data_IF_082494640465
#
_entry.id   IF_082494640465
#
_cell.length_a   1.000
_cell.length_b   1.000
_cell.length_c   1.000
_cell.angle_alpha   90.00
_cell.angle_beta   90.00
_cell.angle_gamma   90.00
#
_symmetry.space_group_name_H-M   'P 1'
#
loop_
_entity.id
_entity.type
_entity.pdbx_description
1 polymer ?
#
# COMPACT_ATOMS: atom_id res chain seq x y z
N UNK A 1 -20.87 9.23 11.33
CA UNK A 1 -20.46 9.36 9.78
C UNK A 1 -19.52 8.21 9.74
N UNK A 2 -19.45 8.05 8.53
CA UNK A 2 -19.27 6.22 8.20
C UNK A 2 -17.32 7.04 7.90
N UNK A 3 -16.48 6.03 8.85
CA UNK A 3 -15.13 6.02 8.81
C UNK A 3 -14.50 6.27 7.40
N UNK A 4 -13.58 7.08 6.43
CA UNK A 4 -13.37 6.47 5.07
C UNK A 4 -12.28 5.15 5.67
N UNK A 5 -12.09 4.32 4.45
CA UNK A 5 -11.30 3.31 4.38
C UNK A 5 -9.81 3.47 4.57
N UNK A 6 -9.12 3.23 4.89
CA UNK A 6 -7.81 2.91 4.98
C UNK A 6 -6.74 2.37 4.19
N UNK A 7 -6.27 3.24 3.45
CA UNK A 7 -5.62 2.61 2.23
C UNK A 7 -3.92 2.57 2.48
N UNK A 8 -3.23 1.35 2.87
CA UNK A 8 -1.46 1.49 2.75
C UNK A 8 -0.86 1.39 0.90
N UNK A 9 -0.73 2.54 -0.07
CA UNK A 9 0.15 2.38 -0.91
C UNK A 9 1.82 2.06 -0.99
N UNK A 10 2.07 1.30 -1.58
CA UNK A 10 2.78 0.31 -1.55
C UNK A 10 3.48 0.75 -3.22
N UNK A 11 4.67 1.52 -3.50
CA UNK A 11 5.09 2.42 -4.90
C UNK A 11 6.38 3.13 -4.46
N UNK A 12 7.63 2.16 -5.58
CA UNK A 12 8.36 3.29 -5.85
C UNK A 12 8.64 4.17 -6.11
N UNK A 13 8.04 4.32 -7.19
CA UNK A 13 8.04 5.13 -7.91
C UNK A 13 7.76 6.66 -7.78
N UNK A 14 8.47 7.89 -6.89
CA UNK A 14 7.52 9.07 -6.06
C UNK A 14 6.42 9.57 -6.92
N UNK A 15 6.88 9.85 -8.08
CA UNK A 15 5.78 10.71 -8.66
C UNK A 15 4.28 10.05 -9.05
N UNK A 16 4.65 8.82 -9.67
CA UNK A 16 3.60 8.03 -9.35
C UNK A 16 2.75 8.18 -8.22
N UNK A 17 3.26 7.70 -7.20
CA UNK A 17 2.95 7.71 -6.03
C UNK A 17 2.29 8.84 -5.00
N UNK A 18 3.16 10.15 -5.59
CA UNK A 18 2.80 11.10 -5.08
C UNK A 18 1.35 11.58 -5.97
N UNK A 19 1.12 10.84 -7.44
CA UNK A 19 -0.05 11.54 -7.61
C UNK A 19 -1.19 10.52 -7.38
N UNK A 20 -1.02 9.26 -7.18
CA UNK A 20 -2.32 8.34 -6.94
C UNK A 20 -2.51 8.59 -5.25
N UNK A 21 -1.57 8.80 -4.20
CA UNK A 21 -2.00 9.01 -2.99
C UNK A 21 -2.90 10.56 -3.29
N UNK A 22 -2.80 11.59 -3.95
CA UNK A 22 -3.55 12.93 -4.25
C UNK A 22 -4.90 12.49 -4.93
N UNK A 23 -5.31 11.30 -6.21
CA UNK A 23 -6.70 11.16 -5.58
C UNK A 23 -7.17 10.38 -4.97
N UNK A 24 -6.31 9.46 -4.52
CA UNK A 24 -6.82 8.68 -3.05
C UNK A 24 -7.88 9.04 -2.55
N UNK A 25 -6.77 10.06 -1.59
CA UNK A 25 -7.48 11.12 -0.37
C UNK A 25 -8.63 11.60 -0.57
N UNK A 26 -9.57 11.79 -1.80
CA UNK A 26 -10.39 12.32 -2.08
C UNK A 26 -11.58 11.56 -1.57
N UNK A 27 -11.67 10.18 -1.70
CA UNK A 27 -12.16 9.17 -0.75
C UNK A 27 -11.84 8.23 -0.06
N UNK A 28 -10.85 8.06 0.81
CA UNK A 28 -9.82 7.45 1.26
C UNK A 28 -8.92 7.61 1.90
N UNK A 29 -8.66 7.46 3.41
CA UNK A 29 -7.49 7.84 4.19
C UNK A 29 -6.19 7.02 3.82
N UNK A 30 -5.37 8.11 3.12
CA UNK A 30 -4.33 7.67 2.71
C UNK A 30 -2.88 8.14 3.46
N UNK A 31 -2.85 7.63 4.79
CA UNK A 31 -1.94 8.50 5.55
C UNK A 31 -0.06 8.32 5.43
N UNK A 32 0.59 6.91 4.69
CA UNK A 32 1.52 6.78 4.60
C UNK A 32 1.64 6.45 3.03
N UNK A 33 3.17 6.81 2.10
CA UNK A 33 3.19 5.47 1.13
C UNK A 33 4.72 4.99 1.39
N UNK A 34 4.89 3.45 1.35
CA UNK A 34 6.15 2.71 1.25
C UNK A 34 6.64 2.46 -0.16
N UNK A 35 7.84 2.47 0.12
CA UNK A 35 8.70 1.89 -1.49
C UNK A 35 9.40 1.24 -1.63
N UNK A 36 9.03 -0.19 -0.67
CA UNK A 36 9.43 -1.36 -0.75
C UNK A 36 8.89 -2.57 0.33
N UNK A 37 9.14 -3.83 -0.65
CA UNK A 37 8.11 -4.76 0.14
C UNK A 37 8.90 -4.92 1.88
N UNK A 38 10.06 -4.49 1.88
CA UNK A 38 10.73 -4.46 3.35
C UNK A 38 10.02 -3.58 4.21
N UNK A 39 9.37 -2.64 3.87
CA UNK A 39 8.60 -1.85 4.92
C UNK A 39 7.07 -2.47 5.19
N UNK A 40 6.43 -3.23 3.96
CA UNK A 40 5.31 -3.54 4.33
C UNK A 40 4.72 -4.40 5.66
N UNK A 41 5.66 -5.05 6.38
CA UNK A 41 4.88 -5.84 7.37
C UNK A 41 4.73 -4.95 8.60
N UNK A 42 5.99 -3.54 8.88
CA UNK A 42 5.80 -2.86 9.83
C UNK A 42 4.76 -1.58 9.40
N UNK A 43 4.46 -1.24 8.44
CA UNK A 43 3.32 -0.96 7.79
C UNK A 43 1.83 -1.27 7.72
N UNK A 44 1.71 -2.48 7.46
CA UNK A 44 0.44 -3.02 8.09
C UNK A 44 0.19 -2.83 9.37
N UNK A 45 1.42 -3.44 10.36
CA UNK A 45 1.07 -3.63 11.45
C UNK A 45 0.66 -1.60 12.39
N UNK A 46 1.56 -0.86 11.91
CA UNK A 46 1.25 0.51 12.55
C UNK A 46 0.15 1.29 12.08
N UNK A 47 -0.10 1.22 10.39
CA UNK A 47 -1.18 1.79 9.73
C UNK A 47 -2.31 1.31 10.05
N UNK A 48 -2.66 -0.09 10.20
CA UNK A 48 -3.97 -0.95 10.10
C UNK A 48 -4.86 -0.90 8.79
N UNK A 49 -4.03 -0.83 7.71
CA UNK A 49 -5.00 -0.45 6.34
C UNK A 49 -6.09 -1.55 6.52
N UNK A 50 -7.15 -1.34 6.11
CA UNK A 50 -8.50 -2.63 5.41
C UNK A 50 -8.08 -2.54 4.20
N UNK A 51 -7.37 -1.46 3.17
CA UNK A 51 -6.96 -1.47 1.59
C UNK A 51 -5.11 -1.30 1.89
N UNK A 52 -4.96 -2.22 0.94
CA UNK A 52 -3.90 -2.47 0.51
C UNK A 52 -3.34 -2.45 -1.17
N UNK A 53 -2.95 -1.30 -1.63
CA UNK A 53 -2.50 -1.17 -3.33
C UNK A 53 -1.01 -1.16 -3.24
N UNK A 54 -0.66 -2.02 -4.42
CA UNK A 54 0.44 -2.55 -4.53
C UNK A 54 1.02 -2.23 -5.65
N UNK A 55 2.09 -1.74 -6.03
CA UNK A 55 2.59 -1.88 -7.23
C UNK A 55 3.40 -3.01 -7.84
N UNK A 56 2.94 -3.58 -8.79
CA UNK A 56 3.53 -5.04 -8.81
C UNK A 56 4.94 -4.94 -9.63
N UNK A 57 5.05 -4.41 -9.50
CA UNK A 57 6.48 -4.11 -10.63
C UNK A 57 7.77 -2.94 -9.53
N UNK A 58 7.77 -3.61 -8.11
CA UNK A 58 8.38 -2.66 -7.09
C UNK A 58 10.09 -2.93 -7.06
N UNK A 59 10.48 -2.06 -8.14
CA UNK A 59 11.83 -1.85 -8.88
C UNK A 59 11.91 -3.18 -9.75
N UNK A 60 13.09 -3.71 -8.90
CA UNK A 60 13.37 -5.26 -9.79
C UNK A 60 12.54 -6.40 -9.20
N UNK A 61 11.72 -6.39 -8.13
CA UNK A 61 10.75 -7.28 -7.73
C UNK A 61 9.45 -7.58 -8.60
N UNK A 62 9.27 -8.77 -8.88
CA UNK A 62 7.83 -8.95 -8.87
C UNK A 62 7.28 -9.46 -7.83
N UNK A 63 6.14 -9.02 -7.34
CA UNK A 63 5.17 -8.83 -6.20
C UNK A 63 4.24 -10.03 -6.19
N UNK A 64 4.18 -10.41 -7.12
CA UNK A 64 3.09 -11.85 -7.41
C UNK A 64 3.97 -13.08 -6.94
N UNK A 65 5.44 -13.40 -7.25
CA UNK A 65 5.89 -13.72 -6.62
C UNK A 65 5.59 -13.89 -4.69
N UNK A 66 5.69 -12.97 -4.02
CA UNK A 66 4.78 -12.99 -2.80
C UNK A 66 3.92 -13.51 -2.25
N UNK A 67 2.59 -13.42 -3.43
CA UNK A 67 1.15 -13.61 -3.32
C UNK A 67 0.58 -14.83 -1.98
N UNK A 68 1.23 -15.72 -2.27
CA UNK A 68 0.76 -16.79 -0.93
C UNK A 68 0.74 -16.04 0.49
N UNK A 69 1.91 -14.96 0.57
CA UNK A 69 2.43 -14.56 1.87
C UNK A 69 1.79 -13.19 2.28
N UNK A 70 1.29 -12.55 1.10
CA UNK A 70 0.64 -10.69 0.69
C UNK A 70 -0.66 -11.47 0.93
N UNK A 71 -1.58 -12.65 0.57
CA UNK A 71 -2.78 -13.17 1.01
C UNK A 71 -3.18 -13.59 2.09
N UNK A 72 -2.29 -14.18 2.82
CA UNK A 72 -2.48 -14.43 4.17
C UNK A 72 -2.20 -13.70 4.97
N UNK A 73 -1.71 -12.56 5.14
CA UNK A 73 -1.46 -11.36 5.98
C UNK A 73 -2.56 -9.95 6.10
N UNK A 74 -3.50 -10.22 4.93
CA UNK A 74 -4.84 -9.63 4.89
C UNK A 74 -6.01 -10.86 5.53
N UNK A 75 -5.80 -10.93 6.67
CA UNK A 75 -6.99 -11.44 7.09
C UNK A 75 -8.23 -10.69 8.26
#
# INVERSE_FOLDING_TARGET
>A
MKQRERVLLVEDHAGTGDALAAMLRQCFDVPHRIGSLAELSEAMRVQEPTIVLIDLALGDQNVLKYSPTLFGAIR
#
